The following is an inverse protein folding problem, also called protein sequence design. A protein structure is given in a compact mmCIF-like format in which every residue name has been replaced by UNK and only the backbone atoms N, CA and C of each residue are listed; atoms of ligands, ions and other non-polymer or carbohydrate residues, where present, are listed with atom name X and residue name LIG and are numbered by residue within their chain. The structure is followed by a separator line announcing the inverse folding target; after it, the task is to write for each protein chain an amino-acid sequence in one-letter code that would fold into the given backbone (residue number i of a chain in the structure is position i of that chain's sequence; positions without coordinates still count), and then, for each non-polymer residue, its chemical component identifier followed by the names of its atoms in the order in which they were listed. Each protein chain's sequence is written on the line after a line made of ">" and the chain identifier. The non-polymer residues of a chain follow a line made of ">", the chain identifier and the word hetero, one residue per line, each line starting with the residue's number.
data_IF_303804777683
#
_entry.id   IF_303804777683
#
_cell.length_a   1.000
_cell.length_b   1.000
_cell.length_c   1.000
_cell.angle_alpha   90.00
_cell.angle_beta   90.00
_cell.angle_gamma   90.00
#
_symmetry.space_group_name_H-M   'P 1'
#
loop_
_entity.id
_entity.type
_entity.pdbx_description
1 polymer ?
#
# COMPACT_ATOMS: atom_id res chain seq x y z
N UNK A 1 -7.49 47.08 23.04
CA UNK A 1 -7.55 47.90 24.58
C UNK A 1 -6.10 48.35 25.66
N UNK A 2 -5.16 47.23 25.74
CA UNK A 2 -4.54 47.61 26.58
C UNK A 2 -2.98 48.31 25.97
N UNK A 3 -3.08 48.04 24.75
CA UNK A 3 -1.69 49.00 23.77
C UNK A 3 -2.51 49.84 23.67
N UNK A 4 -3.90 50.23 23.77
CA UNK A 4 -4.57 51.37 23.09
C UNK A 4 -4.10 52.57 24.40
N UNK A 5 -4.02 52.02 25.88
CA UNK A 5 -4.15 52.76 27.00
C UNK A 5 -2.63 52.93 27.39
N UNK A 6 -1.75 52.40 26.92
CA UNK A 6 -0.61 52.29 27.25
C UNK A 6 0.07 53.33 26.01
N UNK A 7 -0.46 53.55 24.88
CA UNK A 7 0.25 54.55 23.68
C UNK A 7 -0.82 56.05 24.33
N UNK A 8 -1.54 56.01 24.87
CA UNK A 8 -1.83 56.89 25.45
C UNK A 8 -1.91 57.70 26.82
N UNK A 9 -1.24 56.89 27.52
CA UNK A 9 -0.33 57.45 28.90
C UNK A 9 1.24 57.60 28.38
N UNK A 10 1.55 57.28 27.46
CA UNK A 10 3.14 57.74 26.49
C UNK A 10 2.91 59.01 25.75
N UNK A 11 1.90 59.82 25.45
CA UNK A 11 1.49 60.62 25.09
C UNK A 11 0.98 61.55 25.82
N UNK A 12 0.14 60.89 27.02
CA UNK A 12 -0.16 62.15 28.27
C UNK A 12 1.25 62.52 28.64
N UNK A 13 2.38 62.02 28.97
CA UNK A 13 3.96 61.98 29.47
C UNK A 13 4.59 62.67 28.34
N UNK A 14 4.37 62.74 27.26
CA UNK A 14 5.43 63.90 26.50
C UNK A 14 4.39 65.09 26.14
N UNK A 15 3.40 65.66 26.68
CA UNK A 15 2.86 66.41 26.69
C UNK A 15 2.89 67.32 27.60
N UNK A 16 3.40 66.40 29.03
CA UNK A 16 3.62 67.34 30.22
C UNK A 16 5.07 67.78 30.21
N UNK A 17 5.20 69.24 29.78
CA UNK A 17 6.22 69.83 30.12
C UNK A 17 6.35 70.81 31.29
N UNK A 18 7.52 70.93 31.93
CA UNK A 18 7.75 71.60 32.45
C UNK A 18 6.48 71.96 34.09
N UNK A 19 6.09 70.92 35.02
CA UNK A 19 5.80 70.84 36.65
C UNK A 19 6.61 69.35 36.61
N UNK A 20 7.21 69.38 38.05
CA UNK A 20 7.36 68.18 39.05
C UNK A 20 6.19 67.40 39.32
N UNK A 21 5.81 66.45 38.77
CA UNK A 21 4.70 65.89 39.63
C UNK A 21 5.00 65.78 40.48
N UNK A 22 3.92 65.79 41.84
CA UNK A 22 3.53 65.87 43.14
C UNK A 22 4.32 64.13 43.23
N UNK A 23 4.36 63.69 44.70
CA UNK A 23 4.90 62.35 44.84
C UNK A 23 3.61 61.21 44.85
N UNK A 24 3.52 60.37 44.09
CA UNK A 24 2.02 59.73 43.69
C UNK A 24 2.37 58.96 45.71
N UNK A 25 1.38 59.19 46.33
CA UNK A 25 0.53 58.61 47.48
C UNK A 25 0.16 57.26 46.75
N UNK A 26 0.59 56.11 47.55
CA UNK A 26 0.24 54.72 47.07
C UNK A 26 -0.72 54.79 48.27
N UNK A 27 -1.98 54.82 47.69
CA UNK A 27 -3.02 54.24 48.90
C UNK A 27 -3.23 52.80 49.07
N UNK A 28 -4.10 52.11 49.99
CA UNK A 28 -4.28 51.23 50.23
C UNK A 28 -4.93 50.22 48.65
N UNK A 29 -5.69 50.95 47.97
CA UNK A 29 -6.41 50.39 46.99
C UNK A 29 -5.35 50.16 46.02
N UNK A 30 -4.42 51.15 45.44
CA UNK A 30 -3.34 51.04 44.92
C UNK A 30 -2.34 49.67 45.13
N UNK A 31 -2.36 49.34 46.15
CA UNK A 31 -1.72 48.01 46.57
C UNK A 31 -2.46 46.45 46.39
N UNK A 32 -3.75 46.66 46.60
CA UNK A 32 -4.83 45.34 46.39
C UNK A 32 -4.81 45.65 44.53
N UNK A 33 -4.93 46.78 44.05
CA UNK A 33 -4.28 46.54 42.40
C UNK A 33 -3.45 45.91 42.17
N UNK A 34 -2.43 46.34 42.54
CA UNK A 34 -0.89 45.55 42.15
C UNK A 34 -1.00 44.34 42.73
N UNK A 35 -1.41 44.12 44.18
CA UNK A 35 -1.65 42.73 44.09
C UNK A 35 -2.33 41.28 43.31
N UNK A 36 -3.27 41.90 42.94
CA UNK A 36 -4.95 41.17 41.96
C UNK A 36 -3.59 40.85 41.09
N UNK A 37 -3.12 42.41 40.58
CA UNK A 37 -2.43 41.95 38.84
C UNK A 37 -1.43 40.73 39.23
N UNK A 38 -0.36 40.89 40.44
CA UNK A 38 0.54 39.97 40.00
C UNK A 38 0.14 38.62 40.49
N UNK A 39 -1.24 38.59 41.34
CA UNK A 39 -1.36 36.75 41.51
C UNK A 39 -2.36 36.55 39.86
N UNK A 40 -2.88 37.35 39.19
CA UNK A 40 -3.66 37.08 37.74
C UNK A 40 -1.78 36.67 36.84
N UNK A 41 -0.95 37.36 36.66
CA UNK A 41 -0.24 37.19 36.28
C UNK A 41 0.80 36.12 36.57
N UNK A 42 1.51 35.70 38.01
CA UNK A 42 1.26 34.52 38.13
C UNK A 42 0.62 33.25 37.74
N UNK A 43 -0.61 33.17 37.81
CA UNK A 43 -1.30 31.99 37.61
C UNK A 43 -1.27 31.81 36.00
N UNK A 44 -1.52 33.06 34.97
CA UNK A 44 -0.96 32.55 33.47
C UNK A 44 0.49 32.45 33.35
N UNK A 45 1.61 32.88 34.18
CA UNK A 45 2.82 31.77 33.61
C UNK A 45 2.70 30.51 34.68
N UNK A 46 2.01 30.35 35.67
CA UNK A 46 2.08 29.31 36.43
C UNK A 46 1.69 27.67 35.49
N UNK A 47 0.33 28.71 34.63
CA UNK A 47 -0.57 27.50 34.00
C UNK A 47 0.21 27.70 32.29
N UNK A 48 0.84 28.36 32.16
CA UNK A 48 1.93 28.19 30.80
C UNK A 48 3.31 27.10 31.10
N UNK A 49 3.95 27.39 32.30
CA UNK A 49 4.69 26.60 32.83
C UNK A 49 4.33 25.28 32.98
N UNK A 50 3.09 24.96 33.80
CA UNK A 50 2.72 23.70 33.89
C UNK A 50 2.17 22.89 32.25
N UNK A 51 1.28 23.50 31.57
CA UNK A 51 1.41 23.17 30.09
C UNK A 51 3.10 22.92 29.64
N UNK A 52 4.01 23.78 29.81
CA UNK A 52 5.17 23.60 29.21
C UNK A 52 6.08 22.18 30.04
N UNK A 53 5.88 21.93 30.90
CA UNK A 53 6.48 21.02 31.69
C UNK A 53 5.61 19.93 31.48
N UNK A 54 4.59 19.95 31.63
CA UNK A 54 3.14 18.89 30.81
C UNK A 54 3.75 18.32 29.51
N UNK A 55 4.15 19.19 28.41
CA UNK A 55 4.23 18.96 26.95
C UNK A 55 5.52 18.32 27.28
N UNK A 56 6.59 18.75 27.71
CA UNK A 56 7.97 18.46 27.96
C UNK A 56 8.23 16.99 28.25
N UNK A 57 7.25 16.95 29.46
CA UNK A 57 7.35 15.24 30.03
C UNK A 57 6.43 14.23 29.33
N UNK A 58 5.22 14.57 28.49
CA UNK A 58 4.81 13.71 27.92
C UNK A 58 5.81 13.69 25.81
N UNK A 59 6.51 14.45 25.27
CA UNK A 59 7.53 14.48 24.52
C UNK A 59 8.65 13.82 24.90
N UNK A 60 9.26 13.64 26.42
CA UNK A 60 10.09 12.73 26.71
C UNK A 60 9.47 10.88 26.74
N UNK A 61 8.69 11.22 27.36
CA UNK A 61 7.36 9.05 27.32
C UNK A 61 7.63 9.15 25.85
N UNK A 62 6.85 9.79 25.21
CA UNK A 62 6.44 9.70 23.35
C UNK A 62 8.15 9.21 22.46
N UNK A 63 8.82 9.59 23.15
CA UNK A 63 10.43 9.27 22.62
C UNK A 63 10.61 7.81 23.06
N UNK A 64 10.80 7.82 24.71
CA UNK A 64 11.09 6.80 25.26
C UNK A 64 10.33 5.51 24.29
N UNK A 65 8.99 5.99 24.24
CA UNK A 65 7.97 4.93 23.48
C UNK A 65 8.31 4.47 22.30
N UNK A 66 8.58 5.60 21.12
CA UNK A 66 9.19 5.68 19.62
C UNK A 66 10.20 4.98 19.58
N UNK A 67 11.35 5.11 20.45
CA UNK A 67 12.53 4.69 20.60
C UNK A 67 12.68 3.10 20.88
N UNK A 68 12.03 2.45 22.02
CA UNK A 68 11.46 1.13 22.19
C UNK A 68 10.84 0.71 20.86
N UNK A 69 9.76 1.22 20.65
CA UNK A 69 8.61 0.63 19.07
C UNK A 69 10.13 0.78 17.68
N UNK A 70 10.93 1.16 17.86
CA UNK A 70 11.96 0.96 17.08
C UNK A 70 13.17 0.24 17.17
N UNK A 71 13.28 0.24 18.09
CA UNK A 71 14.53 -1.23 19.07
C UNK A 71 13.63 -2.35 18.73
N UNK A 72 12.17 -2.78 18.57
CA UNK A 72 11.94 -3.95 18.97
C UNK A 72 10.90 -4.44 17.37
N UNK A 73 10.90 -3.16 16.45
CA UNK A 73 11.07 -3.40 14.80
C UNK A 73 12.17 -3.43 14.26
N UNK A 74 13.28 -2.42 14.49
CA UNK A 74 14.24 -2.85 13.24
C UNK A 74 15.52 -3.85 13.50
N UNK A 75 15.77 -3.00 15.11
CA UNK A 75 16.41 -4.48 15.89
C UNK A 75 16.90 -5.34 16.51
N UNK A 76 15.55 -5.48 16.90
CA UNK A 76 14.84 -7.28 17.35
C UNK A 76 15.56 -8.26 16.45
N UNK A 77 16.24 -9.46 16.31
CA UNK A 77 16.67 -9.92 15.47
C UNK A 77 15.57 -11.50 15.14
N UNK A 78 14.73 -11.06 15.71
CA UNK A 78 13.75 -11.86 15.47
C UNK A 78 12.82 -11.12 14.04
N UNK A 79 12.41 -10.14 14.25
CA UNK A 79 11.63 -8.93 13.68
C UNK A 79 12.45 -8.47 12.33
N UNK A 80 13.36 -8.86 11.78
CA UNK A 80 14.46 -8.05 11.16
C UNK A 80 14.17 -9.00 10.24
N UNK A 81 14.50 -10.14 9.83
CA UNK A 81 14.41 -11.36 8.82
C UNK A 81 13.04 -11.09 7.97
N UNK A 82 12.12 -10.80 9.02
CA UNK A 82 10.65 -10.63 8.58
C UNK A 82 10.87 -9.70 7.67
N UNK A 83 10.97 -8.62 8.18
CA UNK A 83 11.50 -7.85 6.75
C UNK A 83 12.11 -7.20 6.05
N UNK A 84 12.96 -7.64 5.92
CA UNK A 84 13.76 -8.50 4.62
C UNK A 84 13.13 -9.53 3.70
N UNK A 85 12.31 -10.76 4.31
CA UNK A 85 11.54 -11.27 3.75
C UNK A 85 10.13 -10.59 2.93
N UNK A 86 9.73 -10.07 3.65
CA UNK A 86 8.61 -8.85 3.17
C UNK A 86 9.12 -8.17 2.25
N UNK A 87 10.12 -7.19 2.05
CA UNK A 87 10.22 -6.16 1.28
C UNK A 87 10.84 -7.21 0.21
N UNK A 88 11.85 -8.20 0.28
CA UNK A 88 12.97 -8.74 -1.26
C UNK A 88 12.27 -10.05 -1.46
N UNK A 89 12.11 -10.58 -0.82
CA UNK A 89 11.12 -12.23 -1.12
C UNK A 89 10.04 -12.42 -1.36
N UNK A 90 8.98 -10.99 -1.06
CA UNK A 90 7.34 -10.97 -1.03
C UNK A 90 7.62 -11.00 -3.23
N UNK A 91 7.99 -10.16 -3.63
CA UNK A 91 7.95 -9.98 -5.11
C UNK A 91 9.17 -11.06 -5.92
N UNK A 92 9.62 -11.93 -4.94
CA UNK A 92 10.03 -13.07 -5.75
C UNK A 92 9.35 -14.30 -5.81
N UNK A 93 8.30 -14.47 -4.65
CA UNK A 93 7.76 -15.58 -4.63
C UNK A 93 6.10 -15.70 -3.78
N UNK A 94 6.63 -14.66 -2.67
CA UNK A 94 5.40 -14.37 -1.51
C UNK A 94 4.02 -14.37 -2.18
N UNK A 95 4.45 -13.30 -3.20
CA UNK A 95 3.19 -12.53 -3.95
C UNK A 95 2.15 -13.71 -4.54
N UNK A 96 2.76 -14.61 -5.12
CA UNK A 96 2.12 -16.20 -5.57
C UNK A 96 1.41 -16.71 -4.46
N UNK A 97 1.83 -17.05 -3.77
CA UNK A 97 1.54 -18.05 -2.25
C UNK A 97 0.51 -16.78 -1.82
N UNK A 98 0.25 -15.52 -1.66
CA UNK A 98 -0.64 -14.66 -1.04
C UNK A 98 -1.71 -14.63 -2.58
N UNK A 99 -1.30 -14.58 -3.49
CA UNK A 99 -2.77 -14.25 -4.68
C UNK A 99 -3.80 -15.62 -4.53
N UNK A 100 -2.84 -16.81 -4.11
CA UNK A 100 -3.32 -18.55 -4.06
C UNK A 100 -4.09 -18.23 -3.21
N UNK A 101 -3.49 -18.15 -1.45
CA UNK A 101 -4.43 -17.41 -0.60
C UNK A 101 -5.73 -16.87 -1.09
N UNK A 102 -5.50 -16.06 -1.26
CA UNK A 102 -7.33 -15.11 -1.74
C UNK A 102 -7.71 -15.57 -3.20
N UNK A 103 -7.29 -16.80 -3.75
CA UNK A 103 -8.33 -17.62 -4.39
C UNK A 103 -8.89 -18.49 -4.18
N UNK A 104 -9.23 -19.24 -2.50
CA UNK A 104 -9.46 -20.19 -2.53
C UNK A 104 -9.74 -19.98 -0.40
N UNK A 105 -10.76 -20.49 0.03
CA UNK A 105 -11.45 -20.00 1.22
C UNK A 105 -10.86 -20.63 2.03
N UNK A 106 -10.37 -21.87 2.03
CA UNK A 106 -9.01 -23.23 2.69
C UNK A 106 -8.26 -23.64 2.14
N UNK A 107 -7.46 -23.08 1.47
CA UNK A 107 -6.00 -22.99 0.67
C UNK A 107 -4.98 -24.08 1.75
N UNK A 108 -4.99 -25.91 1.14
CA UNK A 108 -3.66 -26.51 1.43
C UNK A 108 -2.74 -26.36 1.81
N UNK A 109 -1.96 -25.69 2.15
CA UNK A 109 -0.58 -25.11 2.45
C UNK A 109 0.60 -26.18 3.53
N UNK A 110 1.62 -26.47 2.25
CA UNK A 110 2.99 -26.58 3.19
C UNK A 110 3.39 -25.74 4.34
N UNK A 111 4.33 -26.88 4.61
CA UNK A 111 4.74 -25.92 6.36
C UNK A 111 5.82 -24.35 6.18
N UNK A 112 6.48 -24.76 5.38
CA UNK A 112 7.05 -23.48 4.56
C UNK A 112 6.40 -22.59 3.69
N UNK A 113 5.05 -22.95 3.65
CA UNK A 113 4.41 -22.18 3.18
C UNK A 113 3.50 -21.07 4.22
N UNK A 114 3.03 -22.16 5.11
CA UNK A 114 2.70 -21.61 6.26
C UNK A 114 3.70 -20.38 6.73
N UNK A 115 4.54 -21.27 7.10
CA UNK A 115 5.51 -19.23 7.85
C UNK A 115 6.00 -18.64 6.58
N UNK A 116 6.27 -18.75 5.89
CA UNK A 116 5.79 -17.71 5.02
C UNK A 116 4.77 -16.29 4.77
N UNK A 117 3.33 -17.13 5.02
CA UNK A 117 2.06 -16.40 5.14
C UNK A 117 2.40 -15.88 6.28
N UNK A 118 2.49 -16.42 7.31
CA UNK A 118 2.53 -16.13 8.88
C UNK A 118 3.60 -15.16 8.56
N UNK A 119 4.74 -14.70 8.49
CA UNK A 119 5.63 -13.64 8.39
C UNK A 119 4.84 -12.23 8.01
N UNK A 120 4.08 -12.11 6.44
CA UNK A 120 3.37 -11.64 6.41
C UNK A 120 2.03 -11.40 7.21
N UNK A 121 1.35 -11.59 7.76
CA UNK A 121 0.46 -11.34 8.72
C UNK A 121 1.56 -11.17 10.15
N UNK A 122 2.74 -11.20 10.39
CA UNK A 122 3.45 -10.73 11.68
C UNK A 122 3.44 -9.12 11.32
N UNK A 123 4.14 -8.91 10.48
CA UNK A 123 4.04 -8.01 9.47
C UNK A 123 2.96 -6.88 9.43
N UNK A 124 1.82 -7.55 9.00
CA UNK A 124 0.69 -6.57 8.84
C UNK A 124 -0.26 -6.33 9.70
N UNK A 125 -0.03 -7.44 11.27
CA UNK A 125 -0.20 -7.36 12.52
C UNK A 125 0.32 -6.16 12.91
N UNK A 126 1.74 -5.48 13.08
CA UNK A 126 2.30 -4.57 13.65
C UNK A 126 1.67 -3.34 12.75
N UNK A 127 1.57 -3.34 11.12
CA UNK A 127 1.50 -2.23 10.62
C UNK A 127 -0.31 -1.92 10.87
N UNK A 128 -1.06 -2.47 10.98
CA UNK A 128 -2.46 -2.42 11.80
C UNK A 128 -2.19 -1.65 13.21
N UNK A 129 -1.38 -2.32 14.09
CA UNK A 129 -1.41 -2.24 15.36
C UNK A 129 -0.86 -0.44 15.42
N UNK A 130 0.25 -0.04 14.42
CA UNK A 130 0.52 1.26 14.36
C UNK A 130 -1.16 2.02 14.26
N UNK A 131 -1.22 1.94 12.85
CA UNK A 131 -2.30 3.04 12.14
C UNK A 131 -3.50 2.79 13.70
N UNK A 132 -4.08 1.57 13.85
CA UNK A 132 -5.03 1.55 15.00
C UNK A 132 -4.41 3.07 16.19
N UNK A 133 -3.50 3.00 16.66
CA UNK A 133 -2.48 3.62 17.43
C UNK A 133 -2.91 5.22 17.10
N UNK A 134 -2.34 5.39 16.18
CA UNK A 134 -2.81 6.98 15.48
C UNK A 134 -4.17 7.45 15.19
N UNK A 135 -5.16 6.28 14.75
CA UNK A 135 -6.68 6.87 14.68
C UNK A 135 -6.97 6.70 16.14
N UNK A 136 -6.20 6.22 17.18
CA UNK A 136 -7.05 6.40 18.78
C UNK A 136 -5.45 8.02 19.40
N UNK A 137 -5.32 8.38 17.96
CA UNK A 137 -4.41 9.68 18.49
C UNK A 137 -3.28 9.28 19.73
N UNK A 138 -2.60 8.22 19.86
CA UNK A 138 -1.60 7.52 20.69
C UNK A 138 -0.26 8.14 19.72
N UNK A 139 -0.40 8.15 18.61
CA UNK A 139 0.49 8.00 17.59
C UNK A 139 0.49 9.15 16.65
N UNK A 140 1.51 10.27 16.66
CA UNK A 140 1.28 10.90 15.95
C UNK A 140 1.79 10.83 13.98
N UNK A 141 1.23 11.21 13.08
CA UNK A 141 1.37 10.41 11.59
C UNK A 141 2.44 10.72 11.24
N UNK A 142 3.29 12.10 11.42
CA UNK A 142 4.92 12.79 11.05
C UNK A 142 5.52 11.85 11.71
N UNK A 143 5.39 11.20 13.04
CA UNK A 143 6.28 10.44 13.54
C UNK A 143 6.06 8.89 13.20
N UNK A 144 4.99 8.36 13.21
CA UNK A 144 4.99 7.41 12.18
C UNK A 144 5.44 6.93 10.94
N UNK A 145 5.01 8.26 10.08
CA UNK A 145 6.23 7.92 9.04
C UNK A 145 7.54 8.44 9.02
N UNK A 146 7.93 9.36 9.92
CA UNK A 146 9.12 9.19 10.02
C UNK A 146 10.13 7.85 10.09
N UNK A 147 9.44 7.19 10.88
CA UNK A 147 9.89 5.59 11.52
C UNK A 147 9.54 4.52 10.49
N UNK A 148 8.59 4.28 9.88
CA UNK A 148 8.11 3.41 9.33
C UNK A 148 6.98 3.59 8.11
N UNK A 149 7.07 5.19 7.86
CA UNK A 149 6.19 5.29 6.35
C UNK A 149 7.16 4.81 5.03
N UNK A 150 7.87 4.20 5.23
CA UNK A 150 8.53 3.28 4.00
C UNK A 150 8.33 1.97 4.21
N UNK A 151 7.58 1.21 5.30
CA UNK A 151 6.78 -0.02 5.20
C UNK A 151 5.34 -0.05 4.82
N UNK A 152 4.74 1.12 4.83
CA UNK A 152 3.41 1.70 4.78
C UNK A 152 3.53 2.12 3.72
N UNK A 153 4.49 2.64 2.91
CA UNK A 153 4.58 3.29 1.42
C UNK A 153 4.98 1.92 0.82
N UNK A 154 5.35 0.65 0.56
CA UNK A 154 5.40 -0.30 0.32
C UNK A 154 4.33 -1.03 -0.37
N UNK A 155 3.17 -1.21 0.07
CA UNK A 155 1.98 -1.60 0.49
C UNK A 155 1.36 -0.47 -0.46
N UNK A 156 1.32 0.69 -0.72
CA UNK A 156 0.60 1.47 -2.01
C UNK A 156 1.28 1.06 -3.09
N UNK A 157 2.67 0.92 -3.83
CA UNK A 157 3.22 0.48 -4.73
C UNK A 157 2.37 -0.44 -5.59
N UNK A 158 2.09 -0.13 -7.11
CA UNK A 158 1.71 -1.01 -7.81
C UNK A 158 2.13 -2.46 -7.70
N UNK A 159 3.23 -2.88 -7.33
CA UNK A 159 3.73 -4.54 -7.12
C UNK A 159 3.57 -4.95 -5.82
N UNK A 160 2.58 -4.69 -5.18
CA UNK A 160 2.06 -4.80 -3.80
C UNK A 160 0.29 -4.92 -3.67
N UNK A 161 -0.06 -5.28 -4.95
CA UNK A 161 -1.44 -5.06 -5.19
C UNK A 161 -1.91 -6.50 -4.25
N UNK A 162 -1.60 -7.58 -4.46
CA UNK A 162 -1.94 -8.85 -3.68
C UNK A 162 -1.99 -8.77 -2.06
N UNK A 163 -0.67 -7.79 -1.44
CA UNK A 163 -0.96 -7.96 0.22
C UNK A 163 -2.36 -6.58 0.19
N UNK A 164 -3.03 -5.52 -0.56
CA UNK A 164 -3.68 -4.65 -0.46
C UNK A 164 -4.85 -5.50 -0.41
N UNK A 165 -4.92 -6.53 -1.47
CA UNK A 165 -6.29 -7.63 -1.48
C UNK A 165 -6.21 -8.27 0.00
N UNK A 166 -5.21 -8.51 0.28
CA UNK A 166 -5.04 -9.71 1.62
C UNK A 166 -5.39 -8.88 2.17
N UNK A 167 -5.13 -7.53 2.93
CA UNK A 167 -5.53 -6.45 4.00
C UNK A 167 -6.96 -6.80 3.63
N UNK A 168 -7.90 -6.32 2.62
CA UNK A 168 -9.30 -6.46 2.90
C UNK A 168 -10.06 -7.85 2.48
N UNK A 169 -9.14 -8.73 2.62
CA UNK A 169 -10.19 -10.11 2.85
C UNK A 169 -9.96 -10.81 4.16
N UNK A 170 -8.52 -10.33 4.74
CA UNK A 170 -8.17 -10.40 6.40
C UNK A 170 -8.29 -9.31 7.45
N UNK A 171 -9.52 -8.42 6.32
CA UNK A 171 -10.31 -7.75 7.67
C UNK A 171 -8.89 -6.76 8.48
N UNK A 172 -7.74 -6.13 7.99
CA UNK A 172 -6.56 -5.56 8.59
C UNK A 172 -7.44 -4.45 7.73
N UNK A 173 -8.56 -3.66 8.91
CA UNK A 173 -8.90 -2.55 8.62
C UNK A 173 -8.21 -1.06 8.20
N UNK A 174 -7.21 -0.81 9.17
CA UNK A 174 -6.60 0.71 9.08
C UNK A 174 -5.61 0.46 8.01
N UNK A 175 -4.59 -0.62 7.82
CA UNK A 175 -4.33 -1.19 6.42
C UNK A 175 -4.66 -0.82 5.60
N UNK A 176 -6.28 -1.58 5.08
CA UNK A 176 -6.59 -1.73 3.68
C UNK A 176 -7.13 0.15 3.47
N UNK A 177 -7.60 1.09 4.31
CA UNK A 177 -7.88 2.09 4.68
C UNK A 177 -6.96 2.90 4.28
N UNK A 178 -5.77 2.57 4.77
CA UNK A 178 -4.09 3.97 4.80
C UNK A 178 -4.03 3.48 3.04
N UNK A 179 -4.22 2.17 2.49
CA UNK A 179 -3.49 2.01 1.13
C UNK A 179 -4.74 1.92 0.43
N UNK A 180 -5.40 2.66 0.44
CA UNK A 180 -7.30 2.83 0.21
C UNK A 180 -7.36 1.85 -1.00
N UNK A 181 -6.66 0.74 -0.39
CA UNK A 181 -7.47 -0.58 -0.74
C UNK A 181 -8.77 -0.88 -1.66
N UNK A 182 -9.05 -1.76 -3.04
CA UNK A 182 -10.46 -1.67 -3.04
C UNK A 182 -10.11 -2.74 -3.63
N UNK A 183 -11.91 -3.75 -3.24
CA UNK A 183 -12.23 -4.96 -3.88
C UNK A 183 -11.83 -5.48 -5.63
N UNK A 184 -10.76 -6.32 -5.94
CA UNK A 184 -10.37 -6.43 -7.23
C UNK A 184 -12.33 -6.82 -8.19
N UNK A 185 -12.22 -6.01 -9.39
CA UNK A 185 -13.29 -6.37 -9.72
C UNK A 185 -13.00 -6.58 -11.67
N UNK A 186 -11.73 -6.85 -11.33
CA UNK A 186 -11.36 -6.80 -12.84
C UNK A 186 -10.20 -7.99 -12.96
N UNK A 187 -10.19 -8.42 -14.66
CA UNK A 187 -9.38 -9.50 -15.27
C UNK A 187 -8.50 -9.10 -16.52
N UNK A 188 -7.53 -9.23 -16.17
CA UNK A 188 -6.36 -8.61 -17.65
C UNK A 188 -6.79 -10.08 -18.76
N UNK A 189 -6.97 -10.36 -19.59
CA UNK A 189 -6.85 -11.04 -20.72
C UNK A 189 -5.91 -10.57 -22.08
N UNK A 190 -5.23 -12.04 -22.47
CA UNK A 190 -3.51 -11.89 -23.23
C UNK A 190 -3.81 -12.37 -24.37
N UNK A 191 -4.67 -13.28 -24.45
CA UNK A 191 -4.73 -14.32 -25.47
C UNK A 191 -5.85 -15.35 -25.66
N UNK A 192 -6.02 -16.92 -25.85
CA UNK A 192 -7.42 -17.05 -26.68
C UNK A 192 -8.69 -16.39 -26.10
N UNK A 193 -8.59 -15.56 -24.86
CA UNK A 193 -9.67 -15.09 -24.16
C UNK A 193 -9.78 -14.14 -24.52
N UNK A 194 -9.55 -13.09 -25.48
CA UNK A 194 -9.23 -12.03 -25.74
C UNK A 194 -11.25 -11.90 -27.34
N UNK A 195 -11.66 -10.94 -26.99
CA UNK A 195 -12.58 -10.42 -27.88
C UNK A 195 -12.14 -11.40 -29.50
N UNK A 196 -12.90 -11.42 -30.08
CA UNK A 196 -12.63 -11.96 -31.88
C UNK A 196 -11.93 -13.65 -31.38
N UNK A 197 -11.59 -14.21 -29.92
CA UNK A 197 -11.05 -15.63 -30.48
C UNK A 197 -12.29 -16.72 -29.68
N UNK A 198 -12.16 -18.08 -30.32
CA UNK A 198 -13.42 -18.51 -30.09
C UNK A 198 -13.57 -18.50 -29.05
N UNK A 199 -12.89 -18.94 -28.10
CA UNK A 199 -12.93 -19.28 -26.60
C UNK A 199 -13.45 -17.96 -25.89
N UNK A 200 -13.32 -16.61 -26.28
CA UNK A 200 -14.42 -15.86 -25.84
C UNK A 200 -15.76 -16.18 -25.66
N UNK A 201 -16.12 -16.78 -27.77
CA UNK A 201 -17.85 -16.84 -27.67
C UNK A 201 -18.01 -18.31 -26.82
N UNK A 202 -17.53 -19.46 -27.08
CA UNK A 202 -17.81 -20.55 -26.32
C UNK A 202 -17.79 -20.49 -24.99
N UNK A 203 -17.38 -19.88 -24.15
CA UNK A 203 -17.48 -19.60 -22.67
C UNK A 203 -18.63 -18.32 -22.37
N UNK A 204 -18.63 -17.49 -23.08
CA UNK A 204 -19.88 -16.71 -23.20
C UNK A 204 -19.47 -15.45 -22.19
N UNK A 205 -18.22 -15.19 -22.36
CA UNK A 205 -17.21 -14.50 -21.91
C UNK A 205 -18.27 -13.20 -21.57
N UNK A 206 -18.66 -12.47 -22.96
CA UNK A 206 -19.72 -11.43 -23.55
C UNK A 206 -20.69 -11.19 -22.78
N UNK A 207 -21.21 -12.19 -21.41
CA UNK A 207 -22.32 -12.19 -20.27
C UNK A 207 -21.39 -11.81 -19.36
N UNK A 208 -20.53 -12.31 -18.57
CA UNK A 208 -20.21 -12.71 -17.69
C UNK A 208 -18.84 -11.34 -17.06
N UNK A 209 -18.36 -10.82 -18.20
CA UNK A 209 -17.27 -9.88 -18.62
C UNK A 209 -17.60 -8.52 -19.21
N UNK A 210 -16.97 -7.39 -18.69
CA UNK A 210 -17.29 -5.94 -19.41
C UNK A 210 -15.92 -5.85 -20.35
N UNK A 211 -16.15 -5.44 -21.43
CA UNK A 211 -14.73 -4.49 -22.13
C UNK A 211 -14.88 -3.48 -21.38
N UNK A 212 -13.55 -2.80 -20.71
CA UNK A 212 -13.29 -2.01 -20.40
C UNK A 212 -12.29 -1.07 -21.32
N UNK A 213 -11.22 -1.59 -22.27
CA UNK A 213 -10.30 -1.44 -22.87
C UNK A 213 -9.44 -2.05 -23.06
N UNK A 214 -8.17 -1.51 -24.16
CA UNK A 214 -7.00 -1.92 -24.37
C UNK A 214 -6.11 -1.24 -23.18
N UNK A 215 -5.71 -2.77 -22.96
CA UNK A 215 -4.32 -2.36 -21.86
C UNK A 215 -3.20 -3.12 -21.61
N UNK A 216 -2.45 -2.66 -20.99
CA UNK A 216 -0.73 -3.86 -20.81
C UNK A 216 -0.57 -3.81 -19.44
N UNK A 217 0.15 -4.84 -19.13
CA UNK A 217 0.75 -5.55 -17.93
C UNK A 217 2.76 -5.74 -18.44
N UNK A 218 2.92 -5.14 -17.39
CA UNK A 218 4.44 -5.92 -17.20
C UNK A 218 4.89 -7.25 -17.53
N UNK A 219 5.93 -7.69 -18.61
CA UNK A 219 5.67 -8.90 -18.66
C UNK A 219 5.86 -8.72 -20.29
N UNK A 220 6.41 -10.21 -21.00
CA UNK A 220 6.13 -10.74 -21.91
C UNK A 220 5.38 -12.18 -22.45
N UNK A 221 4.10 -12.03 -23.12
CA UNK A 221 4.03 -13.11 -24.13
C UNK A 221 4.64 -14.43 -24.56
N UNK A 222 4.82 -15.54 -24.60
CA UNK A 222 4.98 -16.18 -25.43
C UNK A 222 4.24 -17.22 -25.95
N UNK A 223 4.70 -17.62 -27.50
CA UNK A 223 3.74 -18.49 -27.69
C UNK A 223 4.59 -20.23 -27.50
N UNK A 224 3.71 -20.76 -26.97
CA UNK A 224 3.95 -22.22 -26.50
C UNK A 224 3.48 -22.85 -27.07
N UNK A 225 3.96 -24.67 -27.61
CA UNK A 225 3.54 -25.74 -27.90
C UNK A 225 2.38 -26.40 -27.64
N UNK A 226 0.72 -26.63 -28.17
CA UNK A 226 1.35 -26.80 -29.56
C UNK A 226 0.14 -25.34 -29.78
N UNK A 227 0.21 -24.01 -29.50
CA UNK A 227 0.15 -23.09 -30.23
C UNK A 227 -0.91 -22.06 -29.07
N UNK A 228 -0.11 -21.64 -28.03
CA UNK A 228 -1.00 -21.38 -26.75
C UNK A 228 -0.60 -20.11 -26.17
N UNK A 229 -0.85 -19.23 -25.90
CA UNK A 229 0.02 -17.64 -25.23
C UNK A 229 0.35 -18.10 -23.61
N UNK A 230 1.44 -17.58 -23.34
CA UNK A 230 1.92 -18.00 -21.57
C UNK A 230 2.63 -16.46 -21.85
N UNK A 231 2.00 -15.59 -20.48
CA UNK A 231 2.40 -14.72 -19.77
C UNK A 231 3.38 -14.80 -19.04
N UNK A 232 4.50 -14.68 -19.13
CA UNK A 232 6.32 -14.04 -17.94
C UNK A 232 6.10 -12.80 -17.75
N UNK A 233 5.90 -12.51 -16.31
CA UNK A 233 6.25 -11.01 -15.45
C UNK A 233 7.66 -11.00 -15.33
N UNK A 234 7.79 -9.70 -16.15
CA UNK A 234 9.21 -8.91 -16.15
C UNK A 234 9.45 -8.00 -14.90
N UNK A 235 10.73 -7.48 -14.67
CA UNK A 235 10.84 -6.47 -13.64
C UNK A 235 9.80 -5.17 -14.75
N UNK A 236 9.55 -4.23 -13.80
CA UNK A 236 9.10 -2.87 -14.26
C UNK A 236 10.21 -2.24 -14.99
N UNK A 237 11.01 -2.36 -14.62
CA UNK A 237 12.67 -1.74 -15.25
C UNK A 237 12.71 -1.97 -16.56
N UNK A 238 12.59 -3.36 -16.72
CA UNK A 238 13.13 -4.34 -17.99
C UNK A 238 12.29 -3.57 -19.08
N UNK A 239 11.14 -2.62 -18.78
CA UNK A 239 10.24 -1.49 -20.17
C UNK A 239 9.53 -3.11 -20.82
N UNK A 240 9.53 -4.11 -20.50
CA UNK A 240 8.69 -5.13 -21.87
C UNK A 240 7.51 -5.01 -20.94
N UNK A 241 6.46 -5.23 -22.06
CA UNK A 241 4.97 -4.98 -22.11
C UNK A 241 4.14 -5.83 -22.66
N UNK A 242 3.58 -6.55 -21.91
CA UNK A 242 2.44 -7.79 -22.47
C UNK A 242 0.99 -7.17 -22.88
N UNK A 243 0.45 -6.56 -23.96
CA UNK A 243 -0.87 -5.96 -24.53
C UNK A 243 -1.65 -7.11 -24.45
N UNK A 244 -3.18 -6.45 -24.13
CA UNK A 244 -4.24 -7.38 -23.98
C UNK A 244 -5.36 -6.68 -23.77
N UNK A 245 -6.59 -7.42 -22.94
CA UNK A 245 -7.79 -6.68 -22.68
C UNK A 245 -8.06 -6.84 -21.42
N UNK A 246 -8.67 -5.49 -21.09
CA UNK A 246 -9.02 -5.30 -19.83
C UNK A 246 -11.26 -5.39 -19.72
N UNK A 247 -11.21 -6.32 -18.65
CA UNK A 247 -12.55 -6.47 -18.82
C UNK A 247 -12.92 -6.24 -16.75
N UNK A 248 -13.71 -6.01 -16.91
CA UNK A 248 -14.82 -5.70 -15.51
C UNK A 248 -15.60 -7.22 -15.38
N UNK A 249 -15.23 -8.11 -14.11
CA UNK A 249 -15.87 -9.10 -13.76
C UNK A 249 -18.12 -8.90 -13.31
N UNK A 250 -18.86 -8.91 -14.13
CA UNK A 250 -19.90 -8.80 -13.91
C UNK A 250 -20.45 -10.01 -12.85
N UNK A 251 -20.04 -11.26 -13.05
CA UNK A 251 -20.11 -12.53 -12.54
C UNK A 251 -19.32 -13.19 -11.99
N UNK A 252 -18.68 -13.48 -10.84
CA UNK A 252 -17.52 -13.64 -10.29
C UNK A 252 -17.85 -15.62 -10.27
N UNK A 253 -18.64 -15.70 -10.85
CA UNK A 253 -18.62 -17.51 -11.82
C UNK A 253 -17.65 -17.96 -12.55
N UNK A 254 -17.43 -16.78 -13.37
CA UNK A 254 -16.83 -16.81 -14.72
C UNK A 254 -15.19 -16.60 -14.08
N UNK A 255 -14.76 -16.41 -12.78
CA UNK A 255 -13.61 -16.83 -12.70
C UNK A 255 -13.08 -18.47 -12.61
N UNK A 256 -13.90 -19.17 -11.81
CA UNK A 256 -14.38 -20.63 -11.84
C UNK A 256 -13.93 -21.66 -12.85
N UNK A 257 -14.84 -20.58 -14.40
CA UNK A 257 -14.60 -21.25 -15.44
C UNK A 257 -13.10 -20.81 -15.90
N UNK A 258 -12.31 -20.12 -15.94
CA UNK A 258 -11.51 -19.44 -16.64
C UNK A 258 -10.50 -19.80 -15.65
N UNK A 259 -10.24 -20.64 -14.26
CA UNK A 259 -9.26 -21.13 -13.31
C UNK A 259 -9.58 -23.03 -14.09
N UNK A 260 -10.21 -22.95 -14.58
CA UNK A 260 -10.70 -24.55 -14.92
C UNK A 260 -9.89 -24.74 -16.46
N UNK A 261 -9.98 -23.59 -17.23
CA UNK A 261 -9.19 -23.33 -18.70
C UNK A 261 -8.42 -22.78 -18.74
N UNK A 262 -7.65 -22.47 -17.64
CA UNK A 262 -6.14 -22.22 -17.96
C UNK A 262 -5.53 -23.35 -16.63
N UNK A 263 -6.16 -24.32 -16.56
CA UNK A 263 -5.10 -25.04 -15.46
C UNK A 263 -5.21 -24.81 -14.07
N UNK A 264 -5.49 -23.97 -13.74
CA UNK A 264 -5.17 -23.97 -12.52
C UNK A 264 -5.87 -23.80 -11.52
N UNK A 265 -5.12 -24.68 -10.58
CA UNK A 265 -5.27 -25.63 -9.42
C UNK A 265 -5.07 -25.25 -7.98
N UNK A 266 -5.42 -24.33 -7.28
CA UNK A 266 -5.04 -23.76 -6.53
C UNK A 266 -4.15 -24.72 -5.22
N UNK A 267 -4.91 -25.74 -4.91
CA UNK A 267 -5.07 -26.71 -3.57
C UNK A 267 -3.88 -27.82 -4.39
N UNK A 268 -3.60 -27.42 -5.52
CA UNK A 268 -2.63 -28.70 -6.67
C UNK A 268 -1.72 -27.80 -7.23
N UNK A 269 -0.95 -27.07 -7.05
CA UNK A 269 0.11 -26.13 -7.89
C UNK A 269 0.87 -26.65 -8.75
N UNK A 270 1.28 -28.12 -8.17
CA UNK A 270 2.30 -29.12 -8.67
C UNK A 270 1.55 -29.75 -10.13
N UNK A 271 0.55 -29.29 -10.37
CA UNK A 271 -0.30 -29.90 -11.63
C UNK A 271 -1.30 -28.55 -12.11
N UNK A 272 -0.92 -27.55 -12.02
CA UNK A 272 -1.26 -26.07 -12.59
C UNK A 272 -0.53 -25.91 -13.58
N UNK A 273 -1.19 -25.81 -14.91
CA UNK A 273 -0.13 -25.00 -16.05
C UNK A 273 0.24 -23.43 -15.97
N UNK A 274 -1.00 -22.83 -15.40
CA UNK A 274 -1.28 -21.47 -14.83
C UNK A 274 -1.54 -20.57 -13.30
N UNK A 275 -0.96 -19.59 -13.21
CA UNK A 275 -1.51 -18.87 -11.82
C UNK A 275 -2.03 -17.72 -11.94
N UNK A 276 -3.32 -17.66 -11.67
CA UNK A 276 -3.65 -16.66 -11.35
C UNK A 276 -3.07 -16.14 -10.46
N UNK A 277 -2.87 -14.62 -10.82
CA UNK A 277 -2.08 -13.46 -10.40
C UNK A 277 -2.55 -12.13 -10.38
N UNK A 278 -2.19 -11.10 -9.25
CA UNK A 278 -3.00 -10.29 -9.23
C UNK A 278 -2.04 -9.08 -9.33
N UNK A 279 -2.33 -8.11 -10.45
CA UNK A 279 -1.77 -7.29 -11.31
C UNK A 279 -2.20 -6.22 -10.87
N UNK A 280 -1.50 -5.18 -10.61
CA UNK A 280 -1.45 -3.53 -11.03
C UNK A 280 -1.16 -3.21 -12.71
N UNK A 281 -2.36 -2.56 -12.87
CA UNK A 281 -2.85 -2.45 -14.78
C UNK A 281 -2.33 -0.51 -14.92
N UNK A 282 -1.05 -0.43 -15.37
CA UNK A 282 -0.80 0.88 -15.03
C UNK A 282 -1.74 2.03 -15.97
N UNK A 283 -1.85 1.87 -17.27
CA UNK A 283 -2.56 2.71 -18.23
C UNK A 283 -4.01 2.79 -17.40
N UNK A 284 -4.94 1.76 -17.20
CA UNK A 284 -6.21 1.84 -16.20
C UNK A 284 -6.09 2.23 -14.36
N UNK A 285 -4.90 2.28 -13.92
CA UNK A 285 -4.55 2.93 -12.51
C UNK A 285 -5.45 1.83 -11.78
N UNK A 286 -5.70 0.42 -11.92
CA UNK A 286 -6.54 -0.76 -11.13
C UNK A 286 -5.57 -2.02 -11.00
N UNK A 287 -6.42 -2.62 -9.75
CA UNK A 287 -5.91 -4.11 -10.17
C UNK A 287 -6.49 -5.16 -10.78
N UNK A 288 -6.29 -6.63 -11.08
CA UNK A 288 -6.68 -7.43 -12.33
C UNK A 288 -6.26 -8.61 -11.88
N UNK A 289 -7.08 -9.49 -11.78
CA UNK A 289 -6.44 -10.54 -12.06
C UNK A 289 -5.86 -11.24 -13.47
N UNK A 290 -5.28 -11.96 -13.58
CA UNK A 290 -4.72 -12.57 -14.35
C UNK A 290 -3.59 -13.63 -14.87
N UNK A 291 -3.57 -14.40 -15.54
CA UNK A 291 -2.90 -16.07 -15.90
C UNK A 291 -2.20 -15.69 -16.19
N UNK A 292 -0.36 -16.88 -15.58
CA UNK A 292 0.85 -16.38 -15.47
C UNK A 292 0.67 -17.80 -15.43
N UNK A 293 1.99 -17.91 -16.95
CA UNK A 293 2.45 -18.89 -17.31
C UNK A 293 3.42 -19.96 -16.28
N UNK A 294 3.20 -20.98 -15.40
CA UNK A 294 4.22 -21.59 -14.97
C UNK A 294 5.15 -22.08 -15.74
N UNK A 295 5.44 -22.86 -16.41
CA UNK A 295 6.24 -23.43 -16.91
C UNK A 295 7.45 -22.73 -18.16
N UNK A 296 8.72 -23.72 -17.75
CA UNK A 296 9.82 -22.85 -18.69
C UNK A 296 9.39 -22.42 -19.97
N UNK A 297 10.33 -21.09 -20.24
CA UNK A 297 9.98 -20.20 -21.45
C UNK A 297 11.47 -20.53 -22.15
N UNK A 298 12.55 -21.00 -21.91
CA UNK A 298 13.98 -20.20 -21.97
C UNK A 298 14.22 -21.30 -23.44
N UNK A 299 14.75 -20.28 -24.84
CA UNK A 299 14.37 -20.36 -25.91
C UNK A 299 13.74 -20.48 -26.88
N UNK A 300 12.64 -19.73 -26.52
CA UNK A 300 11.29 -19.39 -27.06
C UNK A 300 10.71 -17.99 -26.83
N UNK A 301 10.95 -17.34 -28.38
CA UNK A 301 11.00 -15.95 -28.51
C UNK A 301 9.87 -15.28 -28.05
N UNK A 302 9.70 -14.36 -27.52
CA UNK A 302 8.30 -13.56 -26.89
C UNK A 302 7.55 -13.24 -28.36
N UNK A 303 6.23 -12.93 -28.18
CA UNK A 303 5.74 -12.17 -29.58
C UNK A 303 6.07 -10.95 -29.12
N UNK A 304 5.69 -9.60 -30.29
CA UNK A 304 6.49 -8.35 -29.83
C UNK A 304 4.17 -7.75 -29.44
N UNK A 305 4.67 -7.39 -27.99
CA UNK A 305 3.71 -6.70 -27.50
C UNK A 305 2.18 -7.69 -26.83
N UNK A 306 1.73 -7.90 -28.39
CA UNK A 306 0.11 -8.23 -28.15
C UNK A 306 0.18 -10.07 -28.82
N UNK A 307 -0.54 -10.70 -28.07
CA UNK A 307 -0.84 -12.24 -28.80
C UNK A 307 -1.58 -11.96 -30.01
N UNK A 308 -1.20 -12.63 -31.26
CA UNK A 308 -2.20 -13.38 -32.44
C UNK A 308 -2.14 -14.18 -32.41
N UNK A 309 -3.75 -14.79 -33.30
CA UNK A 309 -3.99 -16.64 -33.13
C UNK A 309 -2.83 -17.41 -34.32
N UNK A 310 -2.42 -15.78 -35.21
CA UNK A 310 -1.08 -16.72 -36.12
C UNK A 310 0.21 -16.86 -35.55
N UNK A 311 0.86 -16.50 -34.37
CA UNK A 311 1.58 -16.36 -33.75
C UNK A 311 1.72 -17.70 -33.26
N UNK A 312 0.85 -18.68 -33.08
CA UNK A 312 0.89 -20.24 -33.28
C UNK A 312 1.66 -20.91 -34.42
N UNK A 313 2.27 -20.43 -35.10
CA UNK A 313 2.66 -21.17 -36.11
C UNK A 313 4.23 -20.86 -37.03
N UNK A 314 4.52 -19.94 -35.98
CA UNK A 314 6.00 -19.10 -36.32
C UNK A 314 6.87 -19.76 -36.22
N UNK A 315 6.94 -20.19 -35.03
CA UNK A 315 7.68 -20.64 -34.09
C UNK A 315 8.64 -22.61 -34.99
N UNK A 316 7.83 -22.96 -35.49
CA UNK A 316 8.01 -24.63 -35.92
C UNK A 316 8.97 -24.13 -37.09
N UNK A 317 9.50 -22.97 -38.24
CA UNK A 317 10.19 -22.80 -39.23
C UNK A 317 11.83 -22.83 -38.97
N UNK A 318 12.07 -22.57 -37.61
CA UNK A 318 13.84 -22.12 -37.75
C UNK A 318 14.79 -23.16 -37.23
N UNK A 319 13.96 -24.55 -36.91
CA UNK A 319 14.96 -25.58 -36.53
C UNK A 319 15.54 -26.72 -37.57
N UNK A 320 15.50 -26.30 -38.82
CA UNK A 320 16.09 -27.34 -39.96
C UNK A 320 16.74 -26.44 -41.05
N UNK A 321 17.88 -25.94 -40.82
CA UNK A 321 18.72 -25.59 -41.65
C UNK A 321 20.24 -25.75 -40.87
N UNK A 322 21.04 -26.88 -40.52
CA UNK A 322 22.02 -27.57 -40.28
C UNK A 322 22.43 -28.58 -40.71
N UNK A 323 22.62 -28.92 -42.04
CA UNK A 323 23.45 -30.41 -41.91
C UNK A 323 24.54 -30.22 -42.70
#
# INVERSE_FOLDING_TARGET
>A
MALSMLAAAMDAVAQAGAAAPDPVAWTPQHWDALGNLLLGVGAVVGGAFGLYTYRKATRTREAEWLDRLFERFYLNPTFSPLLLSFEYEFVAGTNRLVDRVLTVDTPVLAPAEIERIRSVDVVLNFLEHLLYLESDRHLLARDRDALFGYWLGLLSRPRYASLRQYALHFNYEHVATYCKARKVEHVFLYGSLMRGHAEHVRRGLDQALEFVGEAWVPGRIYPLPPGYPGLKFSREEDGARAHGELFRVRDERILRDLDDYEEYFPDRMERSEYARRLVHVPGAGVDAWVYEYLGEVEGIDPVQGRWRADAAGASGASLTASA
#
